data_IF_877842322573
#
_entry.id   IF_877842322573
#
_cell.length_a   1.000
_cell.length_b   1.000
_cell.length_c   1.000
_cell.angle_alpha   90.00
_cell.angle_beta   90.00
_cell.angle_gamma   90.00
#
_symmetry.space_group_name_H-M   'P 1'
#
loop_
_entity.id
_entity.type
_entity.pdbx_description
1 polymer ?
#
# COMPACT_ATOMS: atom_id res chain seq x y z
N UNK A 1 -10.27 4.65 -11.76
CA UNK A 1 -9.45 4.44 -11.73
C UNK A 1 -8.52 4.22 -12.40
N UNK A 2 -7.13 4.55 -11.97
CA UNK A 2 -5.70 4.90 -13.16
C UNK A 2 -4.91 4.21 -12.47
N UNK A 3 -4.11 3.85 -13.11
CA UNK A 3 -2.65 2.59 -13.28
C UNK A 3 -1.15 3.96 -13.01
N UNK A 4 -0.46 3.49 -12.80
CA UNK A 4 0.71 4.44 -12.79
C UNK A 4 1.40 5.21 -13.91
N UNK A 5 1.02 4.34 -15.39
CA UNK A 5 1.46 5.21 -16.25
C UNK A 5 0.61 6.15 -16.66
N UNK A 6 -0.61 5.99 -16.57
CA UNK A 6 -1.79 7.11 -16.64
C UNK A 6 -1.40 8.08 -15.72
N UNK A 7 -1.20 7.96 -14.26
CA UNK A 7 -0.89 8.61 -13.54
C UNK A 7 0.62 9.73 -14.04
N UNK A 8 1.79 9.02 -14.60
CA UNK A 8 2.63 9.62 -14.48
C UNK A 8 2.53 10.68 -16.24
N UNK A 9 1.83 10.17 -17.11
CA UNK A 9 1.13 11.11 -18.34
C UNK A 9 0.68 12.39 -17.46
N UNK A 10 -0.43 12.21 -16.60
CA UNK A 10 -1.34 13.08 -15.94
C UNK A 10 -0.43 14.18 -15.29
N UNK A 11 0.78 13.96 -14.65
CA UNK A 11 1.69 14.62 -13.88
C UNK A 11 2.24 15.28 -15.03
N UNK A 12 3.06 14.87 -15.58
CA UNK A 12 3.64 15.11 -16.88
C UNK A 12 2.64 16.53 -17.82
N UNK A 13 1.53 15.92 -18.01
CA UNK A 13 1.05 17.46 -18.51
C UNK A 13 0.16 18.59 -17.51
N UNK A 14 0.97 18.46 -15.92
CA UNK A 14 0.57 19.69 -15.34
C UNK A 14 -0.46 19.53 -14.30
N UNK A 15 -1.28 18.25 -13.99
CA UNK A 15 -2.26 18.01 -13.33
C UNK A 15 -1.73 18.04 -11.94
N UNK A 16 -2.60 18.04 -11.07
CA UNK A 16 -1.90 17.83 -9.74
C UNK A 16 -2.84 16.27 -9.03
N UNK A 17 -2.24 16.31 -8.11
CA UNK A 17 -2.87 14.98 -7.47
C UNK A 17 -4.14 15.23 -7.01
N UNK A 18 -4.16 16.14 -6.30
CA UNK A 18 -5.65 16.44 -5.26
C UNK A 18 -6.52 16.62 -6.57
N UNK A 19 -6.31 16.91 -7.79
CA UNK A 19 -7.33 16.90 -8.90
C UNK A 19 -7.48 15.64 -9.30
N UNK A 20 -6.68 14.58 -9.03
CA UNK A 20 -6.60 13.17 -9.83
C UNK A 20 -7.25 12.15 -9.07
N UNK A 21 -7.04 12.50 -7.20
CA UNK A 21 -7.35 11.46 -6.26
C UNK A 21 -8.33 12.30 -5.34
N UNK A 22 -9.12 11.60 -5.04
CA UNK A 22 -10.38 12.19 -4.07
C UNK A 22 -9.86 11.31 -2.34
N UNK A 23 -9.08 12.31 -1.85
CA UNK A 23 -7.85 12.00 -0.58
C UNK A 23 -9.14 11.85 0.11
N UNK A 24 -9.06 11.35 1.31
CA UNK A 24 -9.92 11.40 2.76
C UNK A 24 -8.88 10.89 4.24
N UNK A 25 -9.62 11.62 5.18
CA UNK A 25 -9.27 11.46 6.45
C UNK A 25 -8.80 9.96 6.14
N UNK A 26 -7.54 10.16 7.16
CA UNK A 26 -7.05 9.01 7.47
C UNK A 26 -7.31 8.68 9.22
N UNK A 27 -6.02 8.16 10.38
CA UNK A 27 -6.07 8.57 11.43
C UNK A 27 -5.12 9.55 11.68
N UNK A 28 -5.99 11.04 11.51
CA UNK A 28 -5.22 12.17 12.05
C UNK A 28 -4.33 12.58 10.76
N UNK A 29 -4.63 12.14 9.43
CA UNK A 29 -3.62 12.05 8.19
C UNK A 29 -4.32 12.71 7.34
N UNK A 30 -3.94 12.38 5.56
CA UNK A 30 -4.44 12.68 4.73
C UNK A 30 -4.36 11.77 3.81
N UNK A 31 -4.95 10.57 3.34
CA UNK A 31 -4.64 9.54 2.49
C UNK A 31 -6.01 9.10 1.21
N UNK A 32 -5.09 8.36 0.35
CA UNK A 32 -6.61 7.81 -0.59
C UNK A 32 -6.16 6.51 -0.18
N UNK A 33 -7.51 5.91 -0.39
CA UNK A 33 -8.14 4.56 -0.15
C UNK A 33 -9.29 4.27 -1.01
N UNK A 34 -9.65 3.88 -1.97
CA UNK A 34 -10.21 3.36 -2.98
C UNK A 34 -11.16 1.85 -2.74
N UNK A 35 -11.51 0.99 -3.92
CA UNK A 35 -12.13 -0.41 -3.44
C UNK A 35 -11.09 -1.28 -4.19
N UNK A 36 -10.95 -2.39 -3.54
CA UNK A 36 -10.42 -3.52 -3.51
C UNK A 36 -10.59 -3.95 -5.09
N UNK A 37 -9.62 -4.00 -5.87
CA UNK A 37 -9.92 -5.04 -7.17
C UNK A 37 -8.27 -5.89 -7.08
N UNK A 38 -8.05 -6.59 -8.51
CA UNK A 38 -7.19 -6.98 -8.50
C UNK A 38 -6.69 -6.83 -9.57
N UNK A 39 -5.93 -5.58 -10.03
CA UNK A 39 -5.41 -4.61 -11.15
C UNK A 39 -3.91 -4.07 -10.94
N UNK A 40 -3.33 -3.27 -12.06
CA UNK A 40 -2.45 -2.83 -11.89
C UNK A 40 -2.92 -1.14 -11.66
N UNK A 41 -4.42 -0.60 -10.85
CA UNK A 41 -4.99 0.62 -11.08
C UNK A 41 -4.47 0.66 -9.66
N UNK A 42 -4.16 2.06 -9.15
CA UNK A 42 -3.83 2.30 -7.38
C UNK A 42 -5.13 2.71 -6.97
N UNK A 43 -5.44 1.76 -5.75
CA UNK A 43 -6.45 1.67 -4.78
C UNK A 43 -5.65 2.34 -3.44
N UNK A 44 -4.27 2.88 -3.50
CA UNK A 44 -4.17 3.31 -2.00
C UNK A 44 -2.86 4.06 -2.07
N UNK A 45 -2.87 5.07 -1.69
CA UNK A 45 -1.80 5.89 -1.14
C UNK A 45 -1.98 6.43 0.04
N UNK A 46 -0.68 5.98 1.04
CA UNK A 46 -0.36 6.35 2.67
C UNK A 46 -0.61 7.27 3.00
N UNK A 47 -0.03 8.43 4.26
CA UNK A 47 0.11 9.71 4.89
C UNK A 47 0.60 10.03 3.49
N UNK A 48 -0.53 11.11 3.56
CA UNK A 48 0.53 12.15 2.42
C UNK A 48 1.39 13.18 3.00
N UNK A 49 1.19 13.55 4.11
CA UNK A 49 2.08 14.72 5.00
C UNK A 49 3.54 13.90 5.74
N UNK A 50 2.89 12.58 6.00
CA UNK A 50 4.59 11.72 6.25
C UNK A 50 5.59 11.54 5.42
N UNK A 51 4.82 11.54 3.96
CA UNK A 51 5.50 10.60 2.81
C UNK A 51 6.19 12.40 2.05
N UNK A 52 5.81 13.37 2.43
CA UNK A 52 6.17 14.22 1.69
C UNK A 52 5.86 14.87 0.23
N UNK A 53 4.72 14.14 -0.35
CA UNK A 53 3.72 14.35 -0.99
C UNK A 53 2.93 15.44 -1.72
N UNK A 54 3.74 16.69 -2.20
CA UNK A 54 2.77 17.55 -2.41
C UNK A 54 1.60 17.39 -3.52
N UNK A 55 0.71 18.07 -3.13
CA UNK A 55 -0.44 17.70 -3.77
C UNK A 55 -1.39 18.64 -4.25
N UNK A 56 -1.12 20.05 -4.17
CA UNK A 56 -1.43 20.74 -5.32
C UNK A 56 -0.57 22.09 -6.10
N UNK A 57 0.52 20.91 -6.15
CA UNK A 57 1.66 21.53 -6.90
C UNK A 57 1.68 20.57 -8.31
N UNK A 58 2.48 21.35 -9.23
CA UNK A 58 2.99 20.63 -10.69
C UNK A 58 4.41 20.15 -10.43
N UNK A 59 4.54 18.89 -10.46
CA UNK A 59 5.65 17.61 -10.39
C UNK A 59 6.98 18.38 -11.45
N UNK A 60 7.63 19.10 -10.54
CA UNK A 60 9.10 19.78 -11.51
C UNK A 60 9.75 18.80 -11.70
N UNK A 61 9.96 17.58 -11.11
CA UNK A 61 10.83 16.84 -11.84
C UNK A 61 11.20 15.01 -11.84
N UNK A 62 11.70 14.79 -12.07
CA UNK A 62 11.97 13.14 -12.30
C UNK A 62 12.01 12.35 -10.57
N UNK A 63 12.42 12.95 -9.84
CA UNK A 63 12.83 12.96 -8.28
C UNK A 63 11.23 12.94 -8.03
N UNK A 64 10.74 13.89 -7.62
CA UNK A 64 8.87 14.49 -7.05
C UNK A 64 8.53 12.94 -7.74
N UNK A 65 8.05 12.85 -9.00
CA UNK A 65 7.28 11.55 -9.92
C UNK A 65 7.77 10.29 -9.48
N UNK A 66 9.14 9.98 -9.15
CA UNK A 66 9.29 8.87 -8.49
C UNK A 66 8.68 8.27 -6.91
N UNK A 67 8.96 9.73 -6.39
CA UNK A 67 8.53 9.80 -5.02
C UNK A 67 7.10 9.54 -5.20
N UNK A 68 6.12 10.31 -5.64
CA UNK A 68 4.94 9.77 -6.06
C UNK A 68 4.30 8.49 -6.55
N UNK A 69 4.82 8.17 -7.37
CA UNK A 69 4.88 6.73 -7.73
C UNK A 69 5.45 5.47 -6.96
N UNK A 70 6.50 5.51 -6.48
CA UNK A 70 6.52 4.73 -5.37
C UNK A 70 5.42 4.89 -4.15
N UNK A 71 5.11 5.66 -3.98
CA UNK A 71 3.96 5.66 -3.02
C UNK A 71 2.51 5.50 -3.37
N UNK A 72 2.02 5.26 -4.75
CA UNK A 72 1.06 4.25 -4.73
C UNK A 72 0.52 3.00 -5.16
N UNK A 73 0.08 2.52 -4.28
CA UNK A 73 -0.06 1.23 -4.34
C UNK A 73 -1.62 0.69 -5.02
N UNK A 74 -1.62 -0.59 -6.07
CA UNK A 74 -2.21 -1.48 -6.22
C UNK A 74 -2.53 -2.84 -5.74
N UNK A 75 -3.80 -3.19 -6.77
CA UNK A 75 -4.55 -4.62 -5.61
C UNK A 75 -3.30 -5.37 -6.03
N UNK A 76 -2.15 -5.58 -7.12
CA UNK A 76 -1.15 -6.49 -7.12
C UNK A 76 -0.17 -6.49 -6.22
N UNK A 77 0.23 -5.08 -5.91
CA UNK A 77 1.06 -4.87 -4.73
C UNK A 77 1.00 -5.37 -3.34
N UNK A 78 -0.77 -5.39 -2.62
CA UNK A 78 -1.43 -6.35 -1.89
C UNK A 78 -0.72 -7.15 -1.77
N UNK A 79 -1.89 -8.17 -2.96
CA UNK A 79 -1.47 -9.38 -3.48
C UNK A 79 0.39 -9.90 -3.15
N UNK A 80 1.06 -9.42 -3.85
CA UNK A 80 2.79 -9.61 -3.79
C UNK A 80 2.92 -9.39 -2.11
N UNK A 81 2.62 -8.44 -1.20
CA UNK A 81 2.95 -8.33 0.12
C UNK A 81 1.87 -9.42 0.77
N UNK A 82 0.79 -9.97 0.26
CA UNK A 82 0.54 -11.39 1.14
C UNK A 82 0.53 -12.95 0.42
N UNK A 83 2.23 -12.84 -0.32
CA UNK A 83 2.12 -13.86 -1.14
C UNK A 83 0.94 -14.64 -1.86
N UNK A 84 0.39 -13.98 -2.50
CA UNK A 84 -0.54 -14.06 -3.57
C UNK A 84 -2.09 -14.78 -3.02
N UNK A 85 -2.13 -14.60 -1.68
CA UNK A 85 -3.28 -14.97 -1.06
C UNK A 85 -4.21 -14.01 -0.69
N UNK A 86 -5.24 -14.22 -1.30
CA UNK A 86 -6.12 -12.64 -1.51
C UNK A 86 -6.85 -12.72 -0.73
N UNK A 87 -7.66 -13.58 0.58
CA UNK A 87 -7.66 -13.63 1.79
C UNK A 87 -6.97 -12.57 2.77
N UNK A 88 -6.00 -12.90 2.58
CA UNK A 88 -4.68 -11.76 3.52
C UNK A 88 -4.33 -10.77 2.75
N UNK A 89 -4.48 -10.29 1.46
CA UNK A 89 -4.28 -8.98 0.49
C UNK A 89 -5.60 -8.14 0.86
N UNK A 90 -6.69 -8.74 0.85
CA UNK A 90 -7.67 -7.74 1.29
C UNK A 90 -7.83 -7.64 2.73
N UNK A 91 -7.70 -8.34 4.10
CA UNK A 91 -7.64 -7.93 4.99
C UNK A 91 -6.51 -6.86 5.14
N UNK A 92 -5.01 -6.77 5.06
CA UNK A 92 -3.97 -6.21 4.73
C UNK A 92 -5.03 -4.71 4.17
N UNK A 93 -5.31 -4.75 2.86
CA UNK A 93 -6.10 -3.44 2.65
C UNK A 93 -7.24 -2.84 3.49
N UNK A 94 -7.72 -3.81 4.38
CA UNK A 94 -8.95 -3.26 5.33
C UNK A 94 -8.17 -2.35 6.53
N UNK A 95 -6.40 -2.94 6.34
CA UNK A 95 -6.30 -2.90 7.81
C UNK A 95 -5.22 -1.17 7.38
N UNK A 96 -4.94 -1.33 6.36
CA UNK A 96 -4.15 -0.14 6.37
C UNK A 96 -4.83 1.32 6.56
N UNK A 97 -4.69 2.58 6.99
CA UNK A 97 -5.36 3.74 7.18
C UNK A 97 -4.43 4.79 7.18
N UNK A 98 -3.24 4.65 7.22
CA UNK A 98 -1.70 5.98 7.19
C UNK A 98 -0.68 5.27 6.48
N UNK A 99 -0.69 4.14 7.15
CA UNK A 99 0.79 3.43 6.91
C UNK A 99 0.97 2.64 5.45
N UNK A 100 2.39 2.68 5.28
CA UNK A 100 2.60 1.79 4.14
C UNK A 100 2.07 -0.07 3.88
N UNK A 101 1.34 -0.81 3.18
CA UNK A 101 1.03 -2.02 3.26
C UNK A 101 2.59 -3.03 3.36
N UNK A 102 2.50 -3.37 5.14
CA UNK A 102 3.25 -4.52 5.43
C UNK A 102 2.93 -5.55 5.93
N UNK A 103 2.72 -6.94 5.05
CA UNK A 103 1.99 -8.04 5.83
C UNK A 103 2.41 -8.01 7.26
N UNK A 104 3.29 -8.03 7.87
CA UNK A 104 4.01 -8.43 9.04
C UNK A 104 2.96 -7.81 10.54
N UNK A 105 2.97 -6.66 9.91
CA UNK A 105 1.47 -5.53 10.50
C UNK A 105 0.81 -5.78 11.31
N UNK A 106 0.38 -6.56 9.78
CA UNK A 106 -1.11 -7.63 10.02
C UNK A 106 -1.02 -8.64 10.78
N UNK A 107 0.13 -9.46 11.05
CA UNK A 107 0.68 -10.49 11.64
C UNK A 107 0.65 -10.53 12.50
N UNK A 108 1.01 -9.53 12.95
CA UNK A 108 1.22 -9.32 14.68
C UNK A 108 0.25 -8.75 15.56
N UNK A 109 -1.31 -8.90 14.59
CA UNK A 109 -2.42 -8.56 15.33
C UNK A 109 -2.89 -9.89 15.67
N UNK A 110 -2.30 -11.65 15.17
CA UNK A 110 -2.90 -12.58 15.74
C UNK A 110 -1.91 -13.34 16.79
N UNK A 111 -1.99 -14.21 17.70
CA UNK A 111 -1.58 -14.44 18.70
C UNK A 111 -1.45 -16.09 17.81
N UNK A 112 0.26 -16.62 18.06
CA UNK A 112 0.99 -17.34 17.09
C UNK A 112 0.82 -18.92 18.18
N UNK A 113 0.01 -18.91 19.41
CA UNK A 113 -0.05 -20.13 20.12
C UNK A 113 -1.29 -21.01 19.18
N UNK A 114 -2.14 -19.92 19.13
CA UNK A 114 -3.66 -20.70 18.49
C UNK A 114 -4.07 -21.18 16.95
N UNK A 115 -2.92 -20.78 16.09
CA UNK A 115 -3.08 -21.02 14.96
C UNK A 115 -4.37 -20.14 14.29
N UNK A 116 -4.52 -18.86 14.66
CA UNK A 116 -5.75 -17.77 14.20
C UNK A 116 -5.83 -17.23 13.06
N UNK A 117 -4.15 -16.89 13.01
CA UNK A 117 -4.35 -16.60 11.17
C UNK A 117 -4.64 -17.94 10.11
N UNK A 118 -3.97 -19.12 10.33
CA UNK A 118 -4.08 -19.96 9.48
C UNK A 118 -5.75 -20.58 9.37
N UNK A 119 -6.32 -20.22 10.48
CA UNK A 119 -8.06 -21.00 11.00
C UNK A 119 -8.85 -19.14 9.54
N UNK A 120 -7.93 -18.08 10.08
CA UNK A 120 -8.83 -16.96 9.25
C UNK A 120 -8.60 -17.14 7.48
N UNK A 121 -6.93 -17.35 7.24
CA UNK A 121 -6.94 -16.98 6.00
C UNK A 121 -6.56 -18.10 5.31
N UNK A 122 -6.17 -19.50 5.96
CA UNK A 122 -5.60 -20.31 5.14
C UNK A 122 -4.43 -20.87 4.47
N UNK A 123 -3.62 -19.88 4.91
CA UNK A 123 -2.15 -19.63 4.91
C UNK A 123 -1.17 -19.37 6.57
N UNK A 124 -0.42 -19.96 6.49
CA UNK A 124 0.81 -20.26 7.57
C UNK A 124 1.47 -18.88 7.51
N UNK A 125 1.63 -17.57 8.64
CA UNK A 125 2.39 -17.00 9.26
C UNK A 125 3.75 -16.89 8.45
N UNK A 126 4.21 -18.01 7.97
CA UNK A 126 5.72 -18.09 7.83
C UNK A 126 5.58 -18.30 5.99
N UNK A 127 4.85 -18.22 5.31
CA UNK A 127 4.18 -18.44 4.48
C UNK A 127 3.71 -17.18 3.73
N UNK A 128 3.08 -16.21 4.43
CA UNK A 128 2.82 -15.02 4.18
C UNK A 128 4.40 -13.87 4.21
N UNK A 129 4.44 -14.12 5.74
CA UNK A 129 5.94 -13.30 5.79
C UNK A 129 7.11 -13.61 5.32
N UNK A 130 7.46 -12.48 3.77
CA UNK A 130 8.70 -12.68 3.31
C UNK A 130 10.13 -13.08 4.06
N UNK A 131 10.75 -14.27 3.81
CA UNK A 131 12.09 -14.07 4.69
C UNK A 131 12.97 -13.07 4.22
N UNK A 132 12.73 -11.49 4.34
CA UNK A 132 13.59 -10.86 4.54
C UNK A 132 14.10 -10.39 5.95
N UNK A 133 13.24 -11.57 7.24
CA UNK A 133 13.87 -11.26 8.56
C UNK A 133 14.97 -12.41 8.78
N UNK A 134 14.97 -13.46 7.78
CA UNK A 134 16.17 -14.00 8.31
C UNK A 134 17.54 -13.93 8.77
N UNK A 135 18.02 -12.41 8.67
CA UNK A 135 19.21 -11.78 8.61
C UNK A 135 18.99 -11.39 10.00
N UNK A 136 18.07 -11.22 11.15
CA UNK A 136 18.71 -10.29 11.81
C UNK A 136 19.44 -11.26 13.18
N UNK A 137 19.01 -12.48 13.46
CA UNK A 137 19.80 -13.62 14.28
C UNK A 137 21.14 -14.10 13.91
N UNK A 138 21.93 -12.89 13.28
CA UNK A 138 23.33 -13.68 12.75
C UNK A 138 24.36 -12.37 12.87
N UNK A 139 24.35 -11.93 14.14
CA UNK A 139 25.58 -10.78 14.79
C UNK A 139 26.05 -11.25 16.44
#
# INVERSE_FOLDING_TARGET
MINKNELKARLKQGEHLEDIFNFTDGQECLIYKGKFEKSDNIIYIPDIYLNELETDTVVEDEEDLSNILKNCYTGNDFLKESNGCEKAARALFGFVNWQHPNIQDLVDLYDDEEDEFFKEFGIHFEDVCSEKEKNYDKI
#
